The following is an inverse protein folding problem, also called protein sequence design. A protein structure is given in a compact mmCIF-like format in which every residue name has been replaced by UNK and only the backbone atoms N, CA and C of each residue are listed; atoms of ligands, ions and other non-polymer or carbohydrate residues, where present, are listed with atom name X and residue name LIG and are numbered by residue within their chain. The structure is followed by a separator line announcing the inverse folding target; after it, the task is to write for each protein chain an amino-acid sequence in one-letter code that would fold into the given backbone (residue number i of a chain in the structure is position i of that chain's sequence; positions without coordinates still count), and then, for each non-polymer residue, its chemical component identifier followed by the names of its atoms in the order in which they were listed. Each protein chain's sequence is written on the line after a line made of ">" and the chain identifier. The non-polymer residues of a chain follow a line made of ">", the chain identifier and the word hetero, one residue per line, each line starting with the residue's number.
data_IF_205989917863
#
_entry.id   IF_205989917863
#
_cell.length_a   1.000
_cell.length_b   1.000
_cell.length_c   1.000
_cell.angle_alpha   90.00
_cell.angle_beta   90.00
_cell.angle_gamma   90.00
#
_symmetry.space_group_name_H-M   'P 1'
#
loop_
_entity.id
_entity.type
_entity.pdbx_description
1 polymer ?
#
# COMPACT_ATOMS: atom_id res chain seq x y z
N UNK A 1 0.10 12.64 11.48
CA UNK A 1 -0.42 13.51 10.76
C UNK A 1 -1.82 12.52 10.55
N UNK A 2 -2.56 12.51 11.03
CA UNK A 2 -4.13 11.64 10.73
C UNK A 2 -5.55 12.81 11.03
N UNK A 3 -5.47 14.40 11.65
CA UNK A 3 -6.09 14.71 12.17
C UNK A 3 -7.39 15.07 11.41
N UNK A 4 -6.91 15.46 9.76
CA UNK A 4 -7.98 15.64 8.80
C UNK A 4 -8.76 14.74 8.63
N UNK A 5 -8.31 13.33 8.80
CA UNK A 5 -9.07 11.90 8.31
C UNK A 5 -10.31 12.23 9.01
N UNK A 6 -10.21 12.31 10.61
CA UNK A 6 -11.52 12.26 11.28
C UNK A 6 -12.62 13.32 10.86
N UNK A 7 -12.45 14.15 9.90
CA UNK A 7 -13.51 14.96 8.66
C UNK A 7 -13.96 14.16 7.54
N UNK A 8 -13.59 12.87 7.43
CA UNK A 8 -14.02 12.63 6.61
C UNK A 8 -15.91 11.77 6.74
N UNK A 9 -16.50 12.39 6.07
CA UNK A 9 -18.16 11.61 5.73
C UNK A 9 -18.87 10.87 5.34
N UNK A 10 -18.20 9.31 4.85
CA UNK A 10 -18.24 8.79 3.40
C UNK A 10 -19.07 7.12 4.13
N UNK A 11 -19.71 7.26 5.34
CA UNK A 11 -20.99 6.03 5.70
C UNK A 11 -19.99 4.80 5.34
N UNK A 12 -21.01 4.33 5.27
CA UNK A 12 -20.95 2.63 4.35
C UNK A 12 -20.19 2.57 3.03
N UNK A 13 -19.88 4.14 2.14
CA UNK A 13 -19.24 4.35 0.88
C UNK A 13 -17.56 3.74 1.32
N UNK A 14 -17.30 2.74 1.86
CA UNK A 14 -15.84 2.31 2.40
C UNK A 14 -15.10 1.62 1.21
N UNK A 15 -13.96 3.08 0.19
CA UNK A 15 -13.22 2.02 -0.12
C UNK A 15 -11.74 1.18 0.22
N UNK A 16 -11.61 0.69 -1.10
CA UNK A 16 -9.97 -0.18 -0.73
C UNK A 16 -9.58 1.29 -1.56
N UNK A 17 -8.62 1.35 -0.48
CA UNK A 17 -7.88 2.39 -0.56
C UNK A 17 -5.67 1.88 -0.70
N UNK A 18 -5.37 2.01 -2.07
CA UNK A 18 -3.87 1.69 -2.31
C UNK A 18 -3.23 3.36 -2.59
N UNK A 19 -2.21 3.62 -0.97
CA UNK A 19 -1.21 4.52 -0.95
C UNK A 19 0.00 4.26 -0.96
N UNK A 20 0.67 5.11 -2.33
CA UNK A 20 2.01 5.06 -2.54
C UNK A 20 2.67 5.94 -1.33
N UNK A 21 4.09 5.71 -1.22
CA UNK A 21 4.31 6.88 -0.02
C UNK A 21 5.42 5.82 1.33
N UNK A 22 6.12 6.98 1.78
CA UNK A 22 6.86 6.22 2.67
C UNK A 22 6.31 5.64 4.15
N UNK A 23 6.18 5.10 4.59
CA UNK A 23 6.05 4.69 6.34
C UNK A 23 4.53 4.96 6.80
N UNK A 24 3.77 5.16 5.58
CA UNK A 24 1.75 5.34 5.43
C UNK A 24 1.39 3.91 6.17
N UNK A 25 1.83 2.87 6.20
CA UNK A 25 1.60 1.94 6.69
C UNK A 25 2.44 0.98 7.87
N UNK A 26 3.41 2.11 8.59
CA UNK A 26 4.16 1.39 9.54
C UNK A 26 3.40 1.17 10.66
N UNK A 27 2.68 -0.07 11.10
CA UNK A 27 2.13 -0.38 12.17
C UNK A 27 2.50 -0.41 13.31
N UNK A 28 3.88 -0.26 13.50
CA UNK A 28 4.83 -1.02 14.93
C UNK A 28 5.08 0.28 15.25
N UNK A 29 4.32 1.41 15.11
CA UNK A 29 4.40 2.58 16.03
C UNK A 29 3.94 3.18 17.03
N UNK A 30 3.92 3.98 18.15
CA UNK A 30 3.27 4.26 18.93
C UNK A 30 3.66 5.88 19.23
N UNK A 31 2.88 6.28 20.71
CA UNK A 31 2.91 8.04 21.23
C UNK A 31 4.90 8.70 20.89
N UNK A 32 5.74 7.65 21.84
CA UNK A 32 7.05 8.41 22.12
C UNK A 32 7.59 7.98 20.68
N UNK A 33 7.13 7.02 19.63
CA UNK A 33 8.70 6.71 19.06
C UNK A 33 8.89 7.80 17.87
N UNK A 34 8.77 8.88 17.73
CA UNK A 34 8.85 9.84 17.25
C UNK A 34 10.32 10.46 17.90
N UNK A 35 11.18 9.98 19.61
CA UNK A 35 12.07 10.06 19.70
C UNK A 35 13.43 9.28 19.36
N UNK A 36 12.41 8.63 19.10
CA UNK A 36 14.05 7.35 18.17
C UNK A 36 13.72 6.91 16.78
N UNK A 37 12.84 7.15 15.56
CA UNK A 37 12.12 6.86 15.12
C UNK A 37 12.37 8.00 14.30
N UNK A 38 13.17 8.51 12.99
CA UNK A 38 13.30 9.52 11.91
C UNK A 38 12.16 9.89 10.80
N UNK A 39 11.37 8.48 11.01
CA UNK A 39 10.38 8.67 10.02
C UNK A 39 9.02 9.09 10.70
N UNK A 40 9.10 9.54 12.10
CA UNK A 40 7.95 9.86 12.63
C UNK A 40 8.33 11.00 13.18
N UNK A 41 7.50 12.31 12.26
CA UNK A 41 8.05 13.23 12.92
C UNK A 41 7.66 14.19 14.12
N UNK A 42 6.35 13.63 14.71
CA UNK A 42 5.37 13.73 16.03
C UNK A 42 4.86 12.88 16.35
N UNK A 43 4.56 12.98 17.57
CA UNK A 43 3.53 12.23 18.22
C UNK A 43 2.39 11.93 17.87
N UNK A 44 2.42 10.40 17.66
CA UNK A 44 2.11 9.53 16.56
C UNK A 44 1.26 8.21 17.01
N UNK A 45 -0.01 7.75 17.73
CA UNK A 45 -0.30 6.74 18.10
C UNK A 45 -0.29 5.73 17.15
N UNK A 46 -0.68 5.93 16.11
CA UNK A 46 -0.84 4.78 14.97
C UNK A 46 -0.69 5.09 14.03
N UNK A 47 -0.38 4.24 12.92
CA UNK A 47 -0.48 4.86 10.96
C UNK A 47 -1.16 5.50 10.70
N UNK A 48 -0.83 5.85 9.64
CA UNK A 48 -1.79 6.41 8.48
C UNK A 48 -2.95 5.62 7.99
N UNK A 49 -2.55 4.26 7.21
CA UNK A 49 -3.11 3.30 6.72
C UNK A 49 -4.33 2.88 8.01
N UNK A 50 -3.61 2.67 9.18
CA UNK A 50 -4.42 1.97 9.87
C UNK A 50 -5.59 3.15 10.73
N UNK A 51 -5.32 4.32 10.76
CA UNK A 51 -6.37 5.16 11.15
C UNK A 51 -7.16 5.05 10.43
N UNK A 52 -7.04 5.35 9.07
CA UNK A 52 -8.26 4.88 7.57
C UNK A 52 -9.73 3.81 7.93
N UNK A 53 -8.41 2.78 8.46
CA UNK A 53 -9.77 1.44 8.35
C UNK A 53 -10.06 1.34 9.63
N UNK A 54 -10.02 2.04 11.14
CA UNK A 54 -10.39 1.91 12.13
C UNK A 54 -11.66 2.95 12.44
N UNK A 55 -11.51 3.95 11.12
CA UNK A 55 -12.36 5.18 11.48
C UNK A 55 -13.96 4.60 12.06
N UNK A 56 -14.81 5.18 13.06
CA UNK A 56 -15.97 4.36 13.04
C UNK A 56 -16.95 5.22 11.75
N UNK A 57 -18.04 4.71 11.51
CA UNK A 57 -18.54 5.38 10.43
C UNK A 57 -18.62 5.68 8.98
N UNK A 58 -17.16 5.77 8.98
CA UNK A 58 -16.30 6.02 7.44
C UNK A 58 -14.69 5.59 7.45
N UNK A 59 -13.97 6.01 6.63
CA UNK A 59 -12.99 5.66 6.33
C UNK A 59 -12.80 4.79 5.50
N UNK A 60 -12.10 3.96 5.12
CA UNK A 60 -11.25 3.32 4.16
C UNK A 60 -11.83 1.23 4.54
N UNK A 61 -12.89 0.56 4.25
CA UNK A 61 -12.52 -1.07 4.48
C UNK A 61 -11.39 -1.58 4.39
N UNK A 62 -10.43 -1.23 3.73
CA UNK A 62 -8.98 -1.66 3.69
C UNK A 62 -8.04 -0.93 2.92
N UNK A 63 -7.10 -0.97 3.40
CA UNK A 63 -5.77 0.27 2.82
C UNK A 63 -4.33 -0.73 2.67
N UNK A 64 -3.75 -0.45 1.57
CA UNK A 64 -2.60 -1.15 1.07
C UNK A 64 -1.29 -0.04 1.27
N UNK A 65 -0.10 0.31 2.09
CA UNK A 65 0.77 0.75 1.59
C UNK A 65 1.62 -0.15 2.21
N UNK A 66 3.16 1.26 2.54
CA UNK A 66 4.11 1.18 3.13
C UNK A 66 4.68 1.04 4.16
N UNK A 67 5.04 0.27 4.78
CA UNK A 67 5.65 0.03 6.54
C UNK A 67 7.11 0.30 7.04
N UNK A 68 7.65 0.62 5.30
CA UNK A 68 9.11 1.17 5.36
C UNK A 68 9.24 2.30 4.61
N UNK A 69 10.21 2.83 3.88
CA UNK A 69 11.13 4.05 3.13
C UNK A 69 10.56 3.02 1.52
N UNK A 70 9.61 3.35 0.97
CA UNK A 70 8.98 3.01 -0.31
C UNK A 70 10.05 3.89 -1.28
N UNK A 71 10.05 2.56 -2.36
CA UNK A 71 11.03 3.23 -3.18
C UNK A 71 10.84 3.02 -4.75
N UNK A 72 11.28 4.39 -5.45
CA UNK A 72 10.37 4.63 -6.67
C UNK A 72 11.62 4.84 -7.49
N UNK A 73 11.74 4.48 -9.22
CA UNK A 73 12.41 5.12 -9.74
C UNK A 73 11.87 6.55 -10.47
N UNK A 74 12.86 6.70 -11.38
CA UNK A 74 12.36 8.36 -11.93
C UNK A 74 13.35 8.09 -13.13
N UNK A 75 12.94 8.59 -14.49
CA UNK A 75 13.10 8.80 -15.58
C UNK A 75 12.17 7.94 -16.69
N UNK A 76 13.15 7.44 -17.66
CA UNK A 76 12.96 6.21 -18.77
C UNK A 76 14.32 5.66 -19.10
N UNK A 77 14.37 4.33 -18.55
CA UNK A 77 16.10 4.32 -18.32
C UNK A 77 16.21 3.44 -19.60
N UNK A 78 15.17 2.75 -19.65
CA UNK A 78 15.32 1.74 -21.19
C UNK A 78 15.21 2.43 -22.16
N UNK A 79 14.49 3.75 -22.03
CA UNK A 79 13.99 4.31 -23.27
C UNK A 79 13.13 3.98 -23.79
N UNK A 80 12.00 3.21 -23.72
CA UNK A 80 10.59 2.68 -24.13
C UNK A 80 9.54 3.54 -24.07
N UNK A 81 9.49 4.69 -23.54
CA UNK A 81 8.57 6.43 -23.49
C UNK A 81 7.78 6.18 -22.59
N UNK A 82 8.04 5.00 -21.65
CA UNK A 82 7.59 4.77 -20.10
C UNK A 82 8.27 5.44 -19.17
N UNK A 83 7.67 6.43 -18.11
CA UNK A 83 8.17 6.50 -17.16
C UNK A 83 8.60 5.56 -16.20
N UNK A 84 10.04 5.30 -15.84
CA UNK A 84 10.43 4.33 -14.62
C UNK A 84 9.93 4.57 -13.18
N UNK A 85 8.94 5.31 -13.35
CA UNK A 85 7.68 5.52 -11.69
C UNK A 85 6.76 4.63 -11.72
N UNK A 86 6.58 3.46 -13.13
CA UNK A 86 5.31 3.32 -13.35
C UNK A 86 5.72 1.41 -13.54
N UNK A 87 7.15 1.56 -13.76
CA UNK A 87 7.83 0.50 -14.35
C UNK A 87 8.60 -0.26 -12.97
N UNK A 88 8.83 0.02 -12.21
CA UNK A 88 9.96 -0.34 -11.39
C UNK A 88 9.41 0.15 -10.11
N UNK A 89 9.71 -1.02 -8.72
CA UNK A 89 9.17 -0.89 -7.16
C UNK A 89 7.73 -0.58 -6.64
N UNK A 90 7.40 0.37 -6.05
CA UNK A 90 6.21 0.80 -5.70
C UNK A 90 5.45 1.35 -6.53
N UNK A 91 5.71 1.71 -7.97
CA UNK A 91 4.67 2.00 -8.75
C UNK A 91 4.57 0.45 -9.79
N UNK A 92 5.20 0.05 -9.97
CA UNK A 92 5.28 -1.53 -10.55
C UNK A 92 4.35 -2.03 -10.02
N UNK A 93 4.26 -2.45 -7.87
CA UNK A 93 3.41 -2.95 -7.53
C UNK A 93 2.23 -2.69 -7.45
N UNK A 94 2.42 -1.60 -7.19
CA UNK A 94 0.93 -0.87 -7.28
C UNK A 94 0.07 -1.11 -8.35
N UNK A 95 0.47 -1.07 -9.44
CA UNK A 95 -0.07 -1.11 -10.92
C UNK A 95 -0.52 -2.55 -10.79
N UNK A 96 0.31 -3.71 -10.75
CA UNK A 96 0.05 -4.92 -10.61
C UNK A 96 -1.28 -5.00 -9.40
N UNK A 97 -1.61 -4.35 -8.81
CA UNK A 97 -2.57 -4.66 -8.06
C UNK A 97 -3.77 -4.40 -8.76
N UNK A 98 -3.96 -3.30 -9.67
CA UNK A 98 -5.23 -2.81 -10.38
C UNK A 98 -5.06 -3.52 -11.38
N UNK A 99 -3.92 -4.34 -12.10
CA UNK A 99 -4.47 -5.51 -13.17
C UNK A 99 -4.87 -6.59 -12.48
N UNK A 100 -4.95 -6.87 -11.31
CA UNK A 100 -4.81 -8.43 -10.87
C UNK A 100 -6.59 -7.89 -10.22
N UNK A 101 -6.75 -7.01 -10.12
CA UNK A 101 -8.68 -6.88 -9.75
C UNK A 101 -9.11 -6.18 -11.31
N UNK A 102 -8.61 -5.70 -12.34
CA UNK A 102 -9.20 -5.17 -13.50
C UNK A 102 -9.34 -6.03 -14.78
N UNK A 103 -8.12 -6.75 -14.77
CA UNK A 103 -7.81 -7.48 -16.23
C UNK A 103 -7.51 -9.28 -15.75
N UNK A 104 -7.27 -9.53 -14.63
CA UNK A 104 -6.70 -11.17 -14.03
C UNK A 104 -8.05 -11.89 -13.16
N UNK A 105 -9.70 -10.98 -13.28
CA UNK A 105 -10.20 -11.25 -12.00
C UNK A 105 -10.00 -12.05 -10.83
N UNK A 106 -9.43 -11.31 -9.87
CA UNK A 106 -9.23 -11.14 -9.13
C UNK A 106 -9.75 -10.40 -7.99
N UNK A 107 -10.90 -10.78 -7.71
CA UNK A 107 -11.83 -10.09 -7.10
C UNK A 107 -12.41 -10.02 -5.45
N UNK A 108 -11.36 -11.23 -5.08
CA UNK A 108 -10.58 -11.39 -3.66
C UNK A 108 -9.88 -10.63 -3.10
N UNK A 109 -9.68 -9.96 -2.28
CA UNK A 109 -8.82 -8.26 -1.99
C UNK A 109 -7.21 -9.38 -1.92
N UNK A 110 -7.66 -10.42 -0.89
CA UNK A 110 -6.05 -11.19 -0.80
C UNK A 110 -5.68 -11.69 -1.88
N UNK A 111 -6.32 -11.98 -2.80
CA UNK A 111 -5.71 -12.94 -4.30
C UNK A 111 -5.04 -11.70 -4.96
N UNK A 112 -5.91 -10.31 -5.26
CA UNK A 112 -5.70 -9.47 -5.86
C UNK A 112 -4.19 -8.69 -5.34
N UNK A 113 -4.11 -8.80 -3.97
CA UNK A 113 -2.99 -8.36 -3.64
C UNK A 113 -1.72 -9.27 -3.76
N UNK A 114 -1.80 -10.69 -3.48
CA UNK A 114 -1.33 -11.80 -3.55
C UNK A 114 -0.73 -11.86 -5.20
N UNK A 115 -1.43 -11.80 -6.11
CA UNK A 115 -1.04 -11.38 -7.23
C UNK A 115 -0.06 -10.52 -7.52
N UNK A 116 -0.40 -9.15 -7.51
CA UNK A 116 0.74 -8.14 -7.53
C UNK A 116 2.02 -8.67 -7.11
N UNK A 117 1.86 -9.01 -5.63
CA UNK A 117 3.62 -9.70 -5.44
C UNK A 117 3.89 -10.45 -6.27
N UNK A 118 3.51 -11.49 -6.54
CA UNK A 118 3.74 -12.78 -7.62
C UNK A 118 4.33 -12.02 -8.54
N UNK A 119 3.19 -11.07 -9.23
CA UNK A 119 3.77 -10.44 -10.56
C UNK A 119 5.11 -9.85 -10.51
N UNK A 120 5.49 -9.31 -9.36
CA UNK A 120 6.57 -8.48 -8.74
C UNK A 120 7.58 -9.60 -8.60
N UNK A 121 7.75 -10.47 -7.88
CA UNK A 121 8.77 -11.14 -7.58
C UNK A 121 8.71 -12.25 -9.20
N UNK A 122 8.44 -12.23 -10.11
CA UNK A 122 8.23 -12.65 -11.15
C UNK A 122 9.52 -12.16 -12.01
N UNK A 123 8.54 -10.67 -11.94
CA UNK A 123 9.44 -9.88 -12.88
C UNK A 123 10.89 -9.12 -12.49
N UNK A 124 10.74 -8.90 -11.11
CA UNK A 124 11.91 -8.42 -10.16
C UNK A 124 12.31 -9.55 -9.04
N UNK A 125 13.42 -10.74 -9.65
CA UNK A 125 13.80 -11.62 -8.27
C UNK A 125 13.88 -10.76 -7.19
N UNK A 126 13.64 -11.21 -6.17
CA UNK A 126 13.46 -10.53 -4.65
C UNK A 126 14.88 -10.89 -4.13
N UNK A 127 15.49 -12.46 -4.38
CA UNK A 127 17.10 -13.07 -3.99
C UNK A 127 17.96 -11.91 -4.63
N UNK A 128 17.94 -11.62 -6.30
CA UNK A 128 18.87 -10.88 -6.47
C UNK A 128 19.40 -9.14 -6.16
N UNK A 129 18.37 -8.66 -5.85
CA UNK A 129 18.28 -7.50 -5.31
C UNK A 129 17.39 -6.75 -4.02
N UNK A 130 18.22 -7.05 -2.79
CA UNK A 130 17.61 -6.53 -1.90
C UNK A 130 16.37 -5.34 -1.75
N UNK A 131 16.51 -4.64 -2.59
CA UNK A 131 15.92 -3.59 -2.84
C UNK A 131 13.97 -4.05 -3.51
N UNK A 132 14.51 -4.44 -4.10
CA UNK A 132 13.10 -6.10 -4.42
C UNK A 132 12.20 -6.72 -3.38
N UNK A 133 13.67 -7.06 -2.70
CA UNK A 133 13.13 -7.72 -1.27
C UNK A 133 12.16 -6.76 -0.33
N UNK A 134 13.02 -5.69 -0.19
CA UNK A 134 12.24 -4.69 0.88
C UNK A 134 10.62 -4.14 0.04
N UNK A 135 11.13 -4.42 -0.91
CA UNK A 135 9.43 -4.04 -1.91
C UNK A 135 8.33 -4.73 -1.34
N UNK A 136 8.54 -6.03 -1.23
CA UNK A 136 7.55 -6.94 -1.06
C UNK A 136 7.61 -6.95 0.23
N UNK A 137 7.99 -6.76 1.32
CA UNK A 137 8.41 -6.98 2.06
C UNK A 137 7.25 -5.85 3.42
N UNK A 138 7.50 -4.72 2.50
CA UNK A 138 7.39 -3.58 3.19
C UNK A 138 5.83 -2.95 2.97
N UNK A 139 5.16 -4.02 1.75
CA UNK A 139 4.09 -3.36 0.73
C UNK A 139 2.95 -4.71 1.52
N UNK A 140 2.37 -3.52 2.80
CA UNK A 140 1.45 -4.34 3.87
C UNK A 140 -0.19 -3.98 3.43
N UNK A 141 -0.95 -5.47 3.75
CA UNK A 141 -2.82 -4.93 3.06
C UNK A 141 -2.97 -4.96 4.86
N UNK A 142 -3.87 -3.75 5.45
CA UNK A 142 -4.69 -3.62 6.54
C UNK A 142 -6.00 -3.50 6.11
N UNK A 143 -6.91 -4.97 6.58
CA UNK A 143 -7.72 -5.04 6.57
C UNK A 143 -8.73 -6.42 6.40
N UNK A 144 -9.41 -6.95 6.23
CA UNK A 144 -9.90 -8.11 5.66
C UNK A 144 -9.21 -8.65 4.47
N UNK A 145 -8.81 -9.76 4.08
CA UNK A 145 -7.69 -10.00 2.70
C UNK A 145 -8.99 -10.71 2.32
N UNK A 146 -9.68 -11.67 3.21
CA UNK A 146 -10.95 -12.35 2.56
C UNK A 146 -12.68 -11.32 1.65
N UNK A 147 -12.29 -10.07 1.79
CA UNK A 147 -13.29 -9.42 1.09
C UNK A 147 -12.95 -9.38 -0.41
N UNK A 148 -14.58 -9.78 -0.90
CA UNK A 148 -14.83 -9.53 -2.35
C UNK A 148 -15.01 -7.88 -2.59
N UNK A 149 -13.71 -7.64 -3.61
CA UNK A 149 -14.05 -5.84 -3.80
C UNK A 149 -14.52 -5.94 -4.86
N UNK A 150 -15.91 -5.12 -4.60
CA UNK A 150 -17.11 -5.01 -5.58
C UNK A 150 -18.47 -5.44 -4.63
N UNK A 151 -18.36 -6.54 -3.41
CA UNK A 151 -19.34 -6.90 -2.90
C UNK A 151 -19.97 -8.02 -3.62
N UNK A 152 -20.79 -8.59 -2.92
CA UNK A 152 -21.61 -10.06 -3.03
C UNK A 152 -22.90 -9.19 -3.58
N UNK A 153 -22.98 -10.39 -4.83
CA UNK A 153 -24.83 -9.98 -5.38
C UNK A 153 -25.26 -11.56 -4.91
#
# INVERSE_FOLDING_TARGET
>A
MTYNMDLLHNGEKLPVVSVGGCHNSEFNISLLDFQKNEWTYQPTYECWSWHLVKMPGGGSIATIGYAGLGYGATGDSDKDGIPDCVQYNGGYIESKLFEAYGQDGKDILGEAFGQAETEYANSFPPMDDQIDCKTIEEWVLLGDPSLKIGGYS
#
